data_IF_085619631978
#
_entry.id   IF_085619631978
#
_cell.length_a   1.000
_cell.length_b   1.000
_cell.length_c   1.000
_cell.angle_alpha   90.00
_cell.angle_beta   90.00
_cell.angle_gamma   90.00
#
_symmetry.space_group_name_H-M   'P 1'
#
loop_
_entity.id
_entity.type
_entity.pdbx_description
1 polymer ?
#
# COMPACT_ATOMS: atom_id res chain seq x y z
N UNK A 1 -19.57 -13.56 -19.35
CA UNK A 1 -19.39 -12.78 -18.59
C UNK A 1 -18.27 -12.48 -17.64
N UNK A 2 -17.25 -11.37 -17.99
CA UNK A 2 -16.01 -11.47 -17.58
C UNK A 2 -16.27 -11.37 -15.88
N UNK A 3 -15.37 -11.92 -15.50
CA UNK A 3 -15.52 -12.41 -14.05
C UNK A 3 -14.21 -11.65 -13.83
N UNK A 4 -14.30 -9.79 -12.97
CA UNK A 4 -13.41 -9.29 -12.99
C UNK A 4 -12.39 -10.13 -11.53
N UNK A 5 -11.64 -10.20 -11.52
CA UNK A 5 -10.66 -10.44 -10.48
C UNK A 5 -10.97 -9.86 -9.32
N UNK A 6 -11.06 -10.79 -8.14
CA UNK A 6 -11.06 -9.59 -7.50
C UNK A 6 -10.17 -8.75 -7.21
N UNK A 7 -9.70 -7.26 -6.44
CA UNK A 7 -8.70 -7.04 -6.13
C UNK A 7 -7.64 -7.48 -5.02
N UNK A 8 -6.54 -7.27 -5.06
CA UNK A 8 -5.50 -7.78 -4.55
C UNK A 8 -4.85 -6.65 -3.48
N UNK A 9 -4.83 -6.86 -1.95
CA UNK A 9 -3.99 -6.42 -0.78
C UNK A 9 -2.51 -6.64 -0.90
N UNK A 10 -2.30 -5.76 -0.78
CA UNK A 10 -0.70 -5.33 -0.49
C UNK A 10 -0.45 -4.16 0.44
N UNK A 11 0.96 -4.68 1.13
CA UNK A 11 1.21 -3.73 2.65
C UNK A 11 2.24 -2.74 2.16
N UNK A 12 1.87 -1.43 2.30
CA UNK A 12 2.90 -0.30 1.79
C UNK A 12 3.58 0.13 3.18
N UNK A 13 4.34 0.59 3.00
CA UNK A 13 5.45 1.46 4.35
C UNK A 13 5.85 2.25 3.76
N UNK A 14 5.78 3.51 4.21
CA UNK A 14 6.54 4.41 4.33
C UNK A 14 7.71 5.11 5.58
N UNK A 15 8.86 4.91 4.73
CA UNK A 15 10.33 4.47 5.94
C UNK A 15 10.50 6.27 6.42
N UNK A 16 10.80 5.61 7.92
CA UNK A 16 11.17 7.10 8.64
C UNK A 16 11.57 8.27 8.36
N UNK A 17 12.65 8.13 7.03
CA UNK A 17 13.43 9.55 6.67
C UNK A 17 12.10 10.01 5.51
N UNK A 18 11.50 9.33 5.04
CA UNK A 18 10.12 9.49 4.05
C UNK A 18 9.59 10.42 4.68
N UNK A 19 8.61 9.95 5.53
CA UNK A 19 7.65 10.45 6.87
C UNK A 19 8.23 12.02 7.35
N UNK A 20 9.32 12.22 7.60
CA UNK A 20 9.85 12.94 8.07
C UNK A 20 10.03 14.27 7.40
N UNK A 21 9.91 13.56 5.76
CA UNK A 21 9.68 15.02 4.86
C UNK A 21 8.13 15.03 4.33
N UNK A 22 7.85 16.46 4.96
CA UNK A 22 6.47 16.19 4.31
C UNK A 22 5.97 16.56 3.03
N UNK A 23 7.16 17.10 2.10
CA UNK A 23 6.90 17.04 0.74
C UNK A 23 7.35 15.55 -0.10
N UNK A 24 8.07 14.91 0.36
CA UNK A 24 8.35 13.45 0.12
C UNK A 24 7.40 12.33 0.48
N UNK A 25 6.87 12.57 1.41
CA UNK A 25 5.32 12.00 1.79
C UNK A 25 4.46 12.33 0.88
N UNK A 26 3.92 13.37 0.68
CA UNK A 26 2.45 14.31 0.28
C UNK A 26 3.38 13.88 -1.59
N UNK A 27 4.27 13.56 -2.05
CA UNK A 27 4.53 13.30 -3.46
C UNK A 27 4.42 11.97 -3.57
N UNK A 28 4.93 10.40 -2.66
CA UNK A 28 4.36 9.30 -2.21
C UNK A 28 2.76 9.02 -2.61
N UNK A 29 2.28 10.11 -1.52
CA UNK A 29 0.90 9.96 -1.39
C UNK A 29 0.04 10.26 -2.86
N UNK A 30 0.46 11.19 -3.44
CA UNK A 30 -0.12 11.73 -4.96
C UNK A 30 0.18 10.35 -5.69
N UNK A 31 1.51 9.87 -5.71
CA UNK A 31 2.13 8.45 -7.02
C UNK A 31 0.62 7.29 -6.25
N UNK A 32 0.87 7.09 -4.82
CA UNK A 32 -0.35 5.79 -4.88
C UNK A 32 -1.61 6.08 -5.60
N UNK A 33 -1.93 7.38 -5.05
CA UNK A 33 -3.81 7.81 -5.66
C UNK A 33 -3.61 7.68 -6.95
N UNK A 34 -3.13 8.54 -7.31
CA UNK A 34 -2.50 8.81 -9.16
C UNK A 34 -2.50 7.67 -9.85
N UNK A 35 -1.94 6.65 -9.29
CA UNK A 35 -2.22 5.37 -9.48
C UNK A 35 -3.05 4.37 -9.45
N UNK A 36 -4.21 4.69 -8.76
CA UNK A 36 -5.41 3.83 -8.79
C UNK A 36 -5.57 3.18 -7.16
N UNK A 37 -4.80 3.11 -6.20
CA UNK A 37 -4.34 2.31 -5.45
C UNK A 37 -5.26 2.58 -4.58
N UNK A 38 -6.37 1.45 -3.82
CA UNK A 38 -7.72 1.96 -3.14
C UNK A 38 -6.54 1.80 -1.65
N UNK A 39 -6.47 2.60 -1.14
CA UNK A 39 -5.66 2.75 0.35
C UNK A 39 -7.56 2.22 1.38
N UNK A 40 -7.14 0.41 2.30
CA UNK A 40 -8.46 0.06 2.66
C UNK A 40 -7.90 0.53 3.96
N UNK A 41 -6.58 0.39 4.66
CA UNK A 41 -6.35 1.14 5.97
C UNK A 41 -4.82 1.74 5.76
N UNK A 42 -4.92 2.52 7.01
CA UNK A 42 -3.80 3.30 6.83
C UNK A 42 -3.33 4.17 8.44
N UNK A 43 -2.18 3.96 8.74
CA UNK A 43 -1.65 4.16 10.31
C UNK A 43 -0.12 4.63 10.57
N UNK A 44 0.11 5.63 11.30
CA UNK A 44 1.61 5.62 11.77
C UNK A 44 2.01 5.13 12.99
N UNK A 45 3.04 4.29 13.26
CA UNK A 45 3.54 3.75 14.08
C UNK A 45 5.30 4.39 14.24
N UNK A 46 5.78 3.45 15.54
CA UNK A 46 7.10 3.45 15.62
C UNK A 46 7.55 1.81 15.73
N UNK A 47 8.31 1.82 14.62
CA UNK A 47 8.79 0.83 15.26
C UNK A 47 10.28 0.19 15.96
N UNK A 48 10.89 -0.66 16.02
CA UNK A 48 12.22 -0.69 17.64
C UNK A 48 12.88 -1.04 15.67
N UNK A 49 14.49 -1.23 16.14
CA UNK A 49 14.89 -1.60 15.01
C UNK A 49 15.42 -3.75 14.51
N UNK A 50 14.74 -4.14 15.85
CA UNK A 50 14.57 -5.85 15.90
C UNK A 50 13.30 -5.83 15.39
N UNK A 51 12.42 -5.20 15.49
CA UNK A 51 11.30 -5.02 14.83
C UNK A 51 11.01 -5.10 13.56
N UNK A 52 11.60 -4.29 12.73
CA UNK A 52 12.12 -3.55 11.73
C UNK A 52 13.23 -4.57 10.86
N UNK A 53 14.50 -5.50 11.86
CA UNK A 53 14.80 -6.48 10.94
C UNK A 53 14.43 -8.01 10.96
N UNK A 54 13.31 -8.36 12.00
CA UNK A 54 12.66 -9.06 11.82
C UNK A 54 11.71 -9.21 10.49
N UNK A 55 10.60 -8.30 10.53
CA UNK A 55 10.30 -7.73 9.40
C UNK A 55 10.68 -7.94 7.99
N UNK A 56 12.10 -7.26 7.52
CA UNK A 56 12.70 -7.59 6.40
C UNK A 56 13.29 -8.54 5.76
N UNK A 57 12.82 -9.54 5.86
CA UNK A 57 13.98 -10.93 6.29
C UNK A 57 12.99 -11.89 4.97
N UNK A 58 13.40 -12.02 3.74
CA UNK A 58 12.89 -12.41 2.28
C UNK A 58 11.65 -11.20 1.92
N UNK A 59 11.49 -11.58 0.37
CA UNK A 59 10.44 -12.78 0.02
C UNK A 59 10.54 -12.21 -1.71
N UNK A 60 9.30 -12.57 -2.23
CA UNK A 60 9.19 -12.43 -3.88
C UNK A 60 7.82 -12.92 -4.57
N UNK A 61 7.12 -11.97 -5.56
CA UNK A 61 5.87 -11.88 -6.10
C UNK A 61 4.86 -10.79 -6.80
N UNK A 62 3.73 -11.35 -7.35
CA UNK A 62 3.07 -10.68 -8.62
C UNK A 62 1.73 -9.62 -8.40
N UNK A 63 1.26 -8.87 -9.01
CA UNK A 63 -0.19 -8.57 -9.50
C UNK A 63 0.08 -6.86 -9.01
N UNK A 64 -1.06 -6.11 -7.69
CA UNK A 64 -1.13 -5.84 -6.73
C UNK A 64 0.21 -5.38 -6.44
N UNK A 65 0.94 -5.92 -5.77
CA UNK A 65 2.42 -6.18 -5.66
C UNK A 65 3.68 -5.93 -6.49
N UNK A 66 3.11 -6.44 -7.65
CA UNK A 66 4.45 -6.25 -9.03
C UNK A 66 4.06 -4.78 -9.26
N UNK A 67 2.60 -3.98 -9.48
CA UNK A 67 2.98 -2.80 -9.32
C UNK A 67 2.93 -1.70 -8.29
N UNK A 68 3.27 -2.13 -6.89
CA UNK A 68 3.84 -1.65 -6.20
C UNK A 68 5.41 -1.34 -6.08
N UNK A 69 5.93 -2.68 -6.67
CA UNK A 69 6.94 -2.82 -6.42
C UNK A 69 8.10 -2.27 -7.66
N UNK A 70 7.09 -2.37 -8.96
CA UNK A 70 7.39 -1.34 -10.14
C UNK A 70 7.45 0.06 -9.42
N UNK A 71 6.39 0.47 -9.12
CA UNK A 71 6.50 2.38 -8.84
C UNK A 71 7.45 2.91 -7.52
N UNK A 72 7.97 1.43 -6.99
CA UNK A 72 9.01 1.51 -5.97
C UNK A 72 10.30 1.65 -6.59
N UNK A 73 10.46 0.90 -7.75
CA UNK A 73 11.67 0.62 -8.49
C UNK A 73 12.60 -0.25 -7.63
N UNK A 74 13.70 -0.39 -8.31
CA UNK A 74 14.83 -1.55 -7.71
C UNK A 74 15.50 -1.14 -5.93
N UNK A 75 15.64 -2.07 -5.00
CA UNK A 75 16.04 -1.98 -4.12
C UNK A 75 17.04 -1.77 -3.58
N UNK A 76 18.12 -1.35 -4.66
CA UNK A 76 19.40 -1.12 -4.37
C UNK A 76 19.23 0.48 -4.79
N UNK A 77 19.47 1.45 -4.43
CA UNK A 77 18.94 3.09 -4.42
C UNK A 77 20.07 3.13 -5.32
N UNK A 78 21.50 3.18 -5.79
CA UNK A 78 21.85 3.27 -6.58
C UNK A 78 21.84 2.64 -8.01
N UNK A 79 21.14 1.75 -7.99
CA UNK A 79 20.47 0.85 -8.89
C UNK A 79 18.84 1.50 -10.00
N UNK A 80 18.27 2.03 -8.38
CA UNK A 80 16.99 2.94 -9.11
C UNK A 80 17.35 4.24 -9.38
N UNK A 81 18.62 4.79 -8.99
CA UNK A 81 18.97 6.55 -9.58
C UNK A 81 19.33 6.26 -10.95
N UNK A 82 19.91 5.33 -11.18
CA UNK A 82 20.57 5.13 -12.36
C UNK A 82 19.32 4.55 -13.78
N UNK A 83 18.71 3.12 -13.21
CA UNK A 83 18.01 2.70 -14.18
C UNK A 83 16.30 3.49 -14.08
N UNK A 84 16.17 3.45 -13.02
CA UNK A 84 14.82 3.99 -13.41
C UNK A 84 14.87 5.32 -12.13
N UNK A 85 15.00 6.04 -12.28
CA UNK A 85 15.19 7.43 -11.39
C UNK A 85 13.98 7.82 -11.01
N UNK A 86 12.84 8.13 -12.03
CA UNK A 86 11.52 8.70 -11.54
C UNK A 86 10.65 7.61 -10.54
N UNK A 87 11.40 6.46 -9.95
CA UNK A 87 10.45 5.57 -9.41
C UNK A 87 10.77 6.13 -7.97
N UNK A 88 10.15 5.40 -6.65
CA UNK A 88 9.99 6.26 -5.45
C UNK A 88 11.63 6.37 -4.78
N UNK A 89 12.31 4.68 -4.93
CA UNK A 89 13.40 4.55 -4.87
C UNK A 89 14.53 5.54 -5.44
N UNK A 90 14.32 5.70 -6.86
CA UNK A 90 15.42 6.56 -7.73
C UNK A 90 15.26 7.87 -7.14
N UNK A 91 14.14 8.27 -6.60
CA UNK A 91 13.72 9.57 -6.49
C UNK A 91 13.76 10.29 -4.93
N UNK A 92 13.75 9.54 -3.95
CA UNK A 92 13.72 9.92 -2.96
C UNK A 92 14.60 8.47 -1.60
N UNK A 93 15.24 8.02 -2.64
CA UNK A 93 16.49 6.93 -2.01
C UNK A 93 17.73 7.74 -1.47
N UNK A 94 18.24 7.42 -0.15
CA UNK A 94 19.10 7.98 0.37
C UNK A 94 20.52 7.13 0.34
N UNK A 95 20.06 5.81 0.96
CA UNK A 95 21.04 4.27 0.96
C UNK A 95 20.24 2.97 0.89
N UNK A 96 20.93 1.80 0.64
CA UNK A 96 20.18 0.66 0.82
C UNK A 96 19.35 0.44 1.88
N UNK A 97 19.16 0.89 2.93
CA UNK A 97 18.43 0.52 4.27
C UNK A 97 17.94 2.13 4.10
N UNK A 98 17.96 3.08 3.89
CA UNK A 98 16.85 4.14 3.24
C UNK A 98 16.59 4.28 2.43
N UNK A 99 15.88 3.39 1.42
CA UNK A 99 15.60 3.50 -0.02
C UNK A 99 13.72 3.72 -0.07
N UNK A 100 13.39 4.93 1.05
CA UNK A 100 12.00 5.36 0.71
C UNK A 100 10.66 4.75 1.19
N UNK A 101 11.03 3.50 0.41
CA UNK A 101 9.74 2.63 0.26
C UNK A 101 9.71 1.34 0.26
N UNK A 102 8.92 0.69 1.33
CA UNK A 102 8.75 -1.10 1.40
C UNK A 102 7.00 -1.45 0.80
N UNK A 103 7.24 -2.31 0.39
CA UNK A 103 6.05 -2.99 0.66
C UNK A 103 6.17 -4.68 -0.04
N UNK A 104 5.03 -5.62 0.41
CA UNK A 104 5.26 -6.65 0.15
C UNK A 104 5.80 -7.29 -0.95
N UNK A 105 6.00 -8.77 -1.64
CA UNK A 105 6.03 -9.24 -2.82
C UNK A 105 5.00 -10.27 -2.97
N UNK A 106 4.94 -11.27 -1.66
CA UNK A 106 3.94 -12.23 -2.58
C UNK A 106 2.43 -12.18 -1.79
N UNK A 107 1.56 -12.72 -2.21
CA UNK A 107 0.09 -12.38 -1.50
C UNK A 107 0.09 -13.05 -0.08
N UNK A 108 1.06 -14.03 0.03
CA UNK A 108 1.42 -14.76 1.24
C UNK A 108 2.00 -13.88 2.44
N UNK A 109 2.69 -13.47 1.85
CA UNK A 109 3.64 -11.72 2.84
C UNK A 109 2.60 -11.10 2.53
N UNK A 110 2.15 -10.35 1.92
CA UNK A 110 1.04 -9.86 2.06
C UNK A 110 -0.19 -9.56 3.39
N UNK A 111 -0.50 -10.77 3.87
CA UNK A 111 -1.32 -11.10 4.58
C UNK A 111 -0.54 -11.43 6.16
N UNK A 112 0.39 -12.17 6.11
CA UNK A 112 1.43 -12.08 7.26
C UNK A 112 1.56 -10.42 7.67
N UNK A 113 2.26 -9.88 6.80
CA UNK A 113 2.46 -8.49 7.15
C UNK A 113 1.86 -7.60 7.19
N UNK A 114 0.56 -7.79 6.85
CA UNK A 114 -0.88 -7.09 6.96
C UNK A 114 -1.47 -7.17 8.67
N UNK A 115 -1.01 -8.55 9.17
CA UNK A 115 -1.33 -8.80 10.80
C UNK A 115 -0.34 -8.47 11.51
N UNK A 116 0.75 -8.37 10.96
CA UNK A 116 1.91 -7.40 11.77
C UNK A 116 1.53 -6.16 12.13
N UNK A 117 0.98 -5.78 11.31
CA UNK A 117 0.22 -3.55 11.22
C UNK A 117 -0.71 -3.69 11.41
N UNK A 118 -1.74 -4.34 11.48
CA UNK A 118 -3.12 -4.34 11.49
C UNK A 118 -3.74 -5.97 12.04
N UNK A 119 -3.50 -5.32 13.56
CA UNK A 119 -3.76 -6.44 14.03
C UNK A 119 -5.36 -7.19 14.58
N UNK A 120 -6.09 -6.10 13.88
CA UNK A 120 -7.70 -5.69 14.02
C UNK A 120 -7.94 -5.49 13.15
N UNK A 121 -7.73 -6.08 11.76
CA UNK A 121 -7.59 -6.01 10.38
C UNK A 121 -8.41 -7.65 10.02
N UNK A 122 -9.35 -7.98 9.54
CA UNK A 122 -10.06 -9.48 9.47
C UNK A 122 -9.80 -9.48 7.37
N UNK A 123 -8.59 -10.00 6.86
CA UNK A 123 -8.24 -10.41 5.32
C UNK A 123 -9.66 -10.88 5.04
N UNK A 124 -10.37 -11.57 5.70
CA UNK A 124 -11.50 -13.07 4.74
C UNK A 124 -12.61 -12.27 4.94
N UNK A 125 -12.92 -11.52 6.49
CA UNK A 125 -14.04 -10.46 6.54
C UNK A 125 -14.05 -9.40 5.20
N UNK A 126 -12.63 -8.98 5.31
CA UNK A 126 -12.62 -7.24 3.87
C UNK A 126 -13.21 -7.66 2.82
N UNK A 127 -12.34 -9.34 1.78
CA UNK A 127 -13.04 -9.28 0.79
C UNK A 127 -14.32 -10.04 0.32
N UNK A 128 -14.80 -10.87 1.69
CA UNK A 128 -16.30 -10.86 1.55
C UNK A 128 -17.16 -9.87 1.40
N UNK A 129 -17.03 -8.57 2.19
CA UNK A 129 -17.91 -7.92 2.47
C UNK A 129 -17.46 -6.34 2.04
N UNK A 130 -16.59 -5.80 2.15
CA UNK A 130 -15.73 -4.54 1.91
C UNK A 130 -15.74 -4.84 0.37
N UNK A 131 -14.74 -5.76 -0.28
CA UNK A 131 -13.62 -5.67 -1.72
C UNK A 131 -14.97 -5.37 -2.80
N UNK A 132 -16.12 -5.73 -2.72
CA UNK A 132 -17.14 -5.76 -3.71
C UNK A 132 -17.17 -4.20 -4.13
N UNK A 133 -17.37 -3.24 -3.04
CA UNK A 133 -17.70 -1.86 -3.17
C UNK A 133 -16.38 -1.56 -3.56
N UNK A 134 -15.23 -1.93 -3.42
CA UNK A 134 -13.79 -1.31 -3.45
C UNK A 134 -13.65 -1.68 -5.42
N UNK A 135 -14.09 -3.01 -5.63
CA UNK A 135 -14.16 -3.11 -7.09
C UNK A 135 -15.05 -2.70 -8.08
N UNK A 136 -15.98 -2.07 -7.97
CA UNK A 136 -16.97 -1.04 -8.10
C UNK A 136 -16.57 0.14 -8.31
N UNK A 137 -15.95 0.59 -7.77
CA UNK A 137 -15.82 2.26 -7.40
C UNK A 137 -16.64 3.21 -6.69
N UNK A 138 -17.44 1.68 -5.53
CA UNK A 138 -18.37 2.46 -4.61
C UNK A 138 -17.73 3.46 -3.44
N UNK A 139 -16.51 3.84 -3.60
CA UNK A 139 -15.67 4.39 -2.29
C UNK A 139 -15.40 5.84 -2.58
N UNK A 140 -15.38 6.73 -1.64
CA UNK A 140 -14.62 8.01 -1.54
C UNK A 140 -13.37 8.02 -1.23
N UNK A 141 -12.08 8.42 -1.30
CA UNK A 141 -11.33 9.12 -0.81
C UNK A 141 -11.41 9.99 0.68
N UNK A 142 -10.94 9.58 1.76
CA UNK A 142 -10.73 10.53 2.82
C UNK A 142 -9.21 11.42 2.93
N UNK A 143 -8.87 12.52 2.44
CA UNK A 143 -7.18 12.75 2.55
C UNK A 143 -6.93 12.78 3.82
N UNK A 144 -7.71 12.86 4.92
CA UNK A 144 -7.54 13.25 6.57
C UNK A 144 -6.42 12.47 7.00
N UNK A 145 -7.44 11.01 6.68
CA UNK A 145 -7.30 9.87 7.04
C UNK A 145 -6.23 8.83 6.44
N UNK A 146 -6.61 9.44 4.84
CA UNK A 146 -5.07 8.55 3.82
C UNK A 146 -5.99 7.43 3.95
N UNK A 147 -7.27 7.25 3.41
CA UNK A 147 -7.94 6.04 3.06
C UNK A 147 -9.41 6.33 2.68
N UNK A 148 -9.99 4.90 1.81
CA UNK A 148 -10.99 5.06 1.23
C UNK A 148 -11.92 4.34 1.99
N UNK A 149 -12.88 4.98 2.11
CA UNK A 149 -14.42 4.78 2.67
C UNK A 149 -15.69 3.87 1.62
N UNK A 150 -16.46 3.43 2.13
CA UNK A 150 -17.52 2.73 1.40
C UNK A 150 -18.65 4.16 1.79
N UNK A 151 -19.04 4.16 -0.02
CA UNK A 151 -20.07 5.41 0.09
C UNK A 151 -21.37 4.62 1.13
N UNK A 152 -21.92 5.56 2.06
CA UNK A 152 -22.93 5.10 2.42
C UNK A 152 -23.44 5.01 1.28
N UNK A 153 -24.75 3.54 1.55
CA UNK A 153 -25.39 3.13 0.22
C UNK A 153 -27.12 3.57 1.26
N UNK A 154 -27.90 4.81 0.75
CA UNK A 154 -28.71 5.13 1.34
C UNK A 154 -29.82 3.93 1.08
N UNK A 155 -30.25 3.66 2.13
CA UNK A 155 -31.14 1.82 2.11
C UNK A 155 -32.18 2.19 1.99
N UNK A 156 -32.62 3.93 2.32
CA UNK A 156 -34.26 4.37 2.58
C UNK A 156 -34.64 4.10 0.81
N UNK A 157 -34.00 4.00 -0.70
CA UNK A 157 -34.25 4.24 -1.54
C UNK A 157 -34.49 2.72 -2.59
N UNK A 158 -34.90 1.68 -1.40
CA UNK A 158 -35.84 0.30 -1.89
C UNK A 158 -37.05 -0.27 -0.93
N UNK A 159 -37.66 1.01 -1.23
CA UNK A 159 -39.24 0.54 -1.38
C UNK A 159 -40.00 1.73 -1.99
N UNK A 160 -40.20 1.60 -3.43
CA UNK A 160 -41.23 1.79 -4.16
C UNK A 160 -41.76 0.66 -5.45
#
# INVERSE_FOLDING_TARGET
>A
MISKKPLQLTLAILKPHVVKSPFALQKIRDIIIDNDFKVVRSRRTIITREEAEFFYADHKGHDAIVKWRELMGPTKVYQAQYLAPNTIRGTFGLSDTRNAAHGSDSPESAEQEIKIFFKDFNTTKWYQIEEPFFSLGQVRFDPKAFVHIINEVDTTKSTI
#
